data_IF_732672519782
#
_entry.id   IF_732672519782
#
_cell.length_a   1.000
_cell.length_b   1.000
_cell.length_c   1.000
_cell.angle_alpha   90.00
_cell.angle_beta   90.00
_cell.angle_gamma   90.00
#
_symmetry.space_group_name_H-M   'P 1'
#
loop_
_entity.id
_entity.type
_entity.pdbx_description
1 polymer ?
#
# COMPACT_ATOMS: atom_id res chain seq x y z
N UNK A 1 14.29 8.44 4.68
CA UNK A 1 13.61 7.45 3.95
C UNK A 1 12.51 6.62 4.32
N UNK A 2 12.15 6.09 3.57
CA UNK A 2 10.22 4.87 4.10
C UNK A 2 10.96 3.59 4.62
N UNK A 3 10.25 3.52 5.51
CA UNK A 3 10.66 2.22 5.88
C UNK A 3 11.87 2.14 7.12
N UNK A 4 12.37 3.26 7.84
CA UNK A 4 13.05 3.69 8.39
C UNK A 4 11.98 2.74 10.00
N UNK A 5 12.80 2.40 11.13
CA UNK A 5 12.94 1.75 12.32
C UNK A 5 11.05 0.71 12.15
N UNK A 6 11.20 -0.01 11.15
CA UNK A 6 10.27 -1.18 10.98
C UNK A 6 10.67 -2.50 11.65
N UNK A 7 10.43 -2.94 12.17
CA UNK A 7 10.79 -3.90 12.98
C UNK A 7 10.48 -5.63 13.12
N UNK A 8 10.49 -6.96 13.29
CA UNK A 8 9.86 -7.80 13.31
C UNK A 8 10.34 -8.56 14.44
N UNK A 9 9.39 -8.83 15.17
CA UNK A 9 9.63 -9.55 16.72
C UNK A 9 9.14 -10.63 16.49
N UNK A 10 10.16 -11.76 16.81
CA UNK A 10 9.31 -13.08 16.92
C UNK A 10 9.30 -13.16 18.53
N UNK A 11 8.38 -14.35 18.85
CA UNK A 11 8.28 -14.73 20.08
C UNK A 11 9.43 -15.18 21.01
N UNK A 12 9.61 -14.55 22.39
CA UNK A 12 10.73 -14.99 22.94
C UNK A 12 12.07 -13.83 22.39
N UNK A 13 11.75 -12.97 21.26
CA UNK A 13 12.92 -12.66 21.06
C UNK A 13 13.86 -10.96 21.83
N UNK A 14 14.81 -11.53 22.46
CA UNK A 14 15.10 -10.61 23.33
C UNK A 14 15.58 -9.29 23.38
N UNK A 15 15.58 -9.01 22.26
CA UNK A 15 15.44 -7.07 22.24
C UNK A 15 14.33 -6.62 21.88
N UNK A 16 13.55 -7.07 22.50
CA UNK A 16 12.03 -7.04 22.57
C UNK A 16 11.72 -5.38 23.61
N UNK A 17 12.79 -5.56 24.70
CA UNK A 17 12.46 -4.10 25.38
C UNK A 17 13.18 -3.03 24.78
N UNK A 18 14.18 -3.16 24.09
CA UNK A 18 15.02 -1.76 23.61
C UNK A 18 14.14 -1.80 22.10
N UNK A 19 13.91 -2.55 21.51
CA UNK A 19 13.23 -2.14 20.47
C UNK A 19 11.96 -1.37 20.77
N UNK A 20 11.04 -1.51 21.89
CA UNK A 20 10.03 -0.89 22.34
C UNK A 20 10.69 0.62 22.66
N UNK A 21 11.29 0.47 23.37
CA UNK A 21 11.95 1.88 23.96
C UNK A 21 12.68 2.69 22.48
N UNK A 22 12.73 2.56 21.89
CA UNK A 22 13.71 3.13 20.63
C UNK A 22 12.04 3.31 19.72
N UNK A 23 11.12 2.57 19.16
CA UNK A 23 10.47 2.86 18.58
C UNK A 23 9.28 3.83 19.20
N UNK A 24 9.18 4.12 20.66
CA UNK A 24 8.36 4.59 21.20
C UNK A 24 9.14 5.65 21.94
N UNK A 25 10.68 5.98 21.89
CA UNK A 25 11.50 7.12 22.14
C UNK A 25 11.05 7.18 23.71
N UNK A 26 11.15 5.81 24.32
CA UNK A 26 11.03 5.94 25.50
C UNK A 26 9.96 6.56 26.02
N UNK A 27 9.03 6.15 25.88
CA UNK A 27 7.34 6.34 26.54
C UNK A 27 6.65 7.44 25.86
N UNK A 28 7.45 8.82 24.98
CA UNK A 28 7.23 10.06 24.40
C UNK A 28 6.29 9.98 23.14
N UNK A 29 6.74 9.01 22.24
CA UNK A 29 5.79 8.89 21.08
C UNK A 29 4.78 7.72 20.72
N UNK A 30 3.92 7.42 20.42
CA UNK A 30 3.30 6.14 20.22
C UNK A 30 4.04 5.79 18.79
N UNK A 31 3.86 3.85 18.74
CA UNK A 31 3.95 3.29 17.91
C UNK A 31 2.92 2.75 17.47
N UNK A 32 3.55 1.35 16.38
CA UNK A 32 2.76 0.86 15.91
C UNK A 32 2.52 -0.67 16.18
N UNK A 33 1.92 -1.64 16.60
CA UNK A 33 2.16 -2.89 16.44
C UNK A 33 1.46 -3.52 15.70
N UNK A 34 1.65 -4.44 14.76
CA UNK A 34 0.56 -5.24 13.98
C UNK A 34 1.32 -6.19 13.74
N UNK A 35 0.32 -7.96 13.62
CA UNK A 35 0.68 -8.79 13.47
C UNK A 35 1.55 -9.07 12.10
N UNK A 36 2.56 -10.09 12.33
CA UNK A 36 2.81 -10.57 10.91
C UNK A 36 2.45 -11.06 10.26
N UNK A 37 2.61 -11.06 9.14
CA UNK A 37 1.38 -11.41 7.35
C UNK A 37 2.52 -12.08 6.59
N UNK A 38 2.35 -13.77 6.91
CA UNK A 38 3.05 -14.43 6.35
C UNK A 38 3.04 -13.89 4.38
N UNK A 39 1.87 -13.92 4.42
CA UNK A 39 1.07 -13.61 2.88
C UNK A 39 2.69 -12.66 1.76
N UNK A 40 3.44 -11.79 3.15
CA UNK A 40 4.35 -10.74 2.60
C UNK A 40 5.87 -11.71 1.53
N UNK A 41 5.58 -13.02 1.68
CA UNK A 41 6.12 -13.88 0.69
C UNK A 41 5.79 -13.89 -0.86
N UNK A 42 4.52 -13.63 -0.97
CA UNK A 42 3.92 -13.10 -2.30
C UNK A 42 3.51 -11.71 -2.58
N UNK A 43 4.01 -11.02 -2.26
CA UNK A 43 4.55 -9.41 -2.46
C UNK A 43 3.45 -8.36 -1.47
N UNK A 44 3.63 -7.40 -1.24
CA UNK A 44 3.26 -6.25 -0.90
C UNK A 44 2.52 -5.38 -2.13
N UNK A 45 1.38 -5.74 -2.45
CA UNK A 45 0.30 -5.48 -3.21
C UNK A 45 0.43 -3.72 -2.91
N UNK A 46 0.37 -3.07 -4.26
CA UNK A 46 -0.10 -1.65 -4.36
C UNK A 46 -1.23 -1.38 -4.88
N UNK A 47 -2.52 -1.71 -4.40
CA UNK A 47 -3.88 -1.35 -5.58
C UNK A 47 -4.29 0.46 -5.66
N UNK A 48 -4.03 0.81 -6.72
CA UNK A 48 -4.57 2.20 -6.91
C UNK A 48 -5.90 2.47 -6.82
N UNK A 49 -6.47 3.13 -6.08
CA UNK A 49 -7.85 3.88 -6.24
C UNK A 49 -7.82 5.29 -6.71
N UNK A 50 -8.74 5.79 -7.81
CA UNK A 50 -9.21 7.14 -8.27
C UNK A 50 -10.13 7.28 -8.32
N UNK A 51 -10.89 8.02 -7.49
CA UNK A 51 -11.99 8.79 -7.00
C UNK A 51 -13.32 7.72 -6.22
N UNK A 52 -12.57 7.26 -5.69
CA UNK A 52 -13.12 5.99 -5.16
C UNK A 52 -13.29 4.78 -6.06
N UNK A 53 -12.78 4.68 -7.19
CA UNK A 53 -13.67 3.74 -7.82
C UNK A 53 -11.73 2.60 -8.17
N UNK A 54 -11.84 1.46 -7.82
CA UNK A 54 -10.19 0.93 -7.66
C UNK A 54 -10.01 0.41 -9.67
N UNK A 55 -8.69 0.62 -9.23
CA UNK A 55 -7.66 0.16 -10.62
C UNK A 55 -8.05 -1.43 -10.70
N UNK A 56 -8.15 -1.84 -11.96
CA UNK A 56 -8.18 -3.18 -12.19
C UNK A 56 -6.95 -4.17 -12.01
N UNK A 57 -6.00 -3.24 -11.91
CA UNK A 57 -4.46 -4.10 -11.53
C UNK A 57 -4.03 -3.54 -10.57
N UNK A 58 -2.79 -3.80 -10.02
CA UNK A 58 -1.88 -3.80 -9.01
C UNK A 58 -0.69 -3.85 -9.66
N UNK A 59 0.14 -3.49 -8.69
CA UNK A 59 1.71 -3.67 -8.56
C UNK A 59 2.17 -4.65 -7.07
N UNK A 60 2.60 -5.54 -7.51
CA UNK A 60 2.79 -6.61 -5.94
C UNK A 60 4.79 -6.59 -5.68
N UNK A 61 5.03 -5.93 -5.29
CA UNK A 61 6.27 -5.62 -4.70
C UNK A 61 6.77 -7.05 -3.95
N UNK A 62 7.37 -7.60 -4.27
CA UNK A 62 8.33 -9.13 -3.45
C UNK A 62 9.34 -8.36 -3.37
N UNK A 63 9.74 -8.51 -1.73
CA UNK A 63 10.97 -8.83 -1.21
C UNK A 63 11.74 -9.67 -1.59
N UNK A 64 12.97 -9.11 -2.03
CA UNK A 64 14.15 -10.04 -2.29
C UNK A 64 15.32 -10.43 -1.02
N UNK A 65 16.58 -11.24 -1.25
CA UNK A 65 17.38 -11.42 -0.10
C UNK A 65 16.97 -11.64 0.69
N UNK A 66 16.01 -12.00 1.69
CA UNK A 66 16.15 -12.74 3.03
C UNK A 66 15.28 -11.43 3.62
N UNK A 67 14.95 -10.00 3.39
CA UNK A 67 14.49 -9.21 3.65
C UNK A 67 12.82 -9.23 4.10
N UNK A 68 12.66 -8.30 5.11
CA UNK A 68 10.95 -8.64 5.01
C UNK A 68 10.17 -7.39 4.32
N UNK A 69 11.08 -6.79 3.90
CA UNK A 69 10.13 -5.48 3.41
C UNK A 69 9.99 -5.79 1.71
N UNK A 70 9.30 -5.42 0.85
CA UNK A 70 9.20 -5.43 -0.30
C UNK A 70 9.22 -3.72 -1.05
N UNK A 71 9.30 -2.78 -0.46
CA UNK A 71 9.26 -1.52 -1.12
C UNK A 71 10.29 -1.79 -2.29
N UNK A 72 9.67 -1.20 -3.52
CA UNK A 72 10.79 -0.90 -4.42
C UNK A 72 12.71 -0.25 -4.54
N UNK A 73 12.27 0.63 -3.18
CA UNK A 73 13.56 1.39 -3.15
C UNK A 73 14.86 0.43 -2.65
N UNK A 74 14.18 -0.10 -1.75
CA UNK A 74 15.39 -1.99 -1.39
C UNK A 74 15.24 -3.22 -2.29
N UNK A 75 14.83 -2.71 -3.76
CA UNK A 75 15.61 -4.07 -4.58
C UNK A 75 14.35 -4.90 -4.59
N UNK A 76 12.91 -4.71 -4.17
CA UNK A 76 12.46 -5.23 -4.45
C UNK A 76 11.95 -5.44 -6.05
N UNK A 77 11.30 -7.05 -6.52
CA UNK A 77 11.09 -6.81 -7.24
C UNK A 77 9.40 -6.19 -7.42
N UNK A 78 9.06 -5.36 -8.35
CA UNK A 78 7.18 -4.98 -8.87
C UNK A 78 7.21 -6.22 -10.29
N UNK A 79 6.15 -6.50 -10.15
CA UNK A 79 5.26 -7.86 -10.64
C UNK A 79 3.94 -7.06 -10.87
N UNK A 80 3.69 -6.56 -12.21
CA UNK A 80 1.92 -5.98 -12.34
C UNK A 80 1.20 -7.03 -12.30
N UNK A 81 -0.48 -7.34 -11.58
CA UNK A 81 -1.54 -8.38 -11.64
C UNK A 81 -2.42 -8.14 -11.46
N UNK A 82 -3.22 -8.81 -12.36
CA UNK A 82 -4.74 -8.57 -11.69
C UNK A 82 -5.14 -8.21 -10.23
N UNK A 83 -6.57 -7.28 -10.14
CA UNK A 83 -6.42 -7.61 -8.53
C UNK A 83 -7.53 -9.04 -8.71
N UNK A 84 -7.20 -9.87 -7.20
CA UNK A 84 -7.68 -10.51 -6.99
C UNK A 84 -9.31 -10.18 -6.24
N UNK A 85 -10.14 -11.24 -6.15
CA UNK A 85 -11.31 -11.17 -5.42
C UNK A 85 -11.55 -10.06 -4.24
N UNK A 86 -10.19 -10.44 -3.25
CA UNK A 86 -10.12 -9.95 -1.92
C UNK A 86 -9.84 -8.41 -2.01
N UNK A 87 -8.85 -8.37 -3.31
CA UNK A 87 -8.02 -6.90 -3.74
C UNK A 87 -9.69 -6.01 -3.80
N UNK A 88 -10.71 -6.57 -4.61
CA UNK A 88 -11.58 -5.96 -5.32
C UNK A 88 -12.77 -5.80 -4.38
N UNK A 89 -12.36 -6.13 -2.94
CA UNK A 89 -13.59 -6.61 -1.68
C UNK A 89 -13.17 -5.25 -0.97
N UNK A 90 -11.70 -5.26 -0.86
CA UNK A 90 -11.27 -4.46 -0.10
C UNK A 90 -11.52 -2.67 -0.26
N UNK A 91 -11.10 -2.26 -1.90
CA UNK A 91 -10.81 -1.49 -2.29
C UNK A 91 -12.37 -1.29 -2.43
N UNK A 92 -13.13 -1.80 -3.12
CA UNK A 92 -14.71 -1.30 -2.69
C UNK A 92 -15.43 -1.07 -1.85
N UNK A 93 -15.35 -1.95 -0.20
CA UNK A 93 -15.44 -1.37 0.95
C UNK A 93 -14.89 0.59 1.34
N UNK A 94 -13.36 0.66 0.68
CA UNK A 94 -12.89 1.95 1.16
C UNK A 94 -13.26 3.02 0.70
N UNK A 95 -13.37 2.69 -1.15
CA UNK A 95 -14.11 3.82 -2.23
C UNK A 95 -14.54 4.62 -1.74
N UNK A 96 -15.91 4.72 -0.93
CA UNK A 96 -16.87 5.65 -0.81
C UNK A 96 -16.21 6.64 0.49
N UNK A 97 -15.65 5.96 1.04
CA UNK A 97 -15.16 7.00 2.88
C UNK A 97 -13.55 8.06 2.21
N UNK A 98 -13.18 6.90 1.09
CA UNK A 98 -12.48 7.51 0.05
C UNK A 98 -12.41 9.34 -0.51
N UNK A 99 -13.86 8.60 -0.98
CA UNK A 99 -14.26 9.52 -1.88
C UNK A 99 -14.92 10.84 -1.13
N UNK A 100 -15.59 10.52 -0.12
CA UNK A 100 -16.61 11.53 0.84
C UNK A 100 -15.15 12.67 1.28
N UNK A 101 -14.11 11.98 1.72
CA UNK A 101 -13.09 12.96 2.06
C UNK A 101 -12.70 13.40 1.11
N UNK A 102 -13.02 13.79 -0.14
CA UNK A 102 -12.24 14.05 -1.30
C UNK A 102 -10.80 14.14 -1.99
N UNK A 103 -10.55 12.60 -1.25
CA UNK A 103 -8.98 11.86 -1.64
C UNK A 103 -9.32 11.17 -3.23
N UNK A 104 -8.80 11.87 -4.05
CA UNK A 104 -8.65 11.56 -5.63
C UNK A 104 -7.61 10.34 -6.19
N UNK A 105 -6.78 10.68 -5.70
CA UNK A 105 -5.76 9.79 -6.01
C UNK A 105 -4.90 8.80 -4.82
N UNK A 106 -5.74 7.13 -4.30
CA UNK A 106 -4.62 6.52 -3.18
C UNK A 106 -4.49 5.34 -3.48
N UNK A 107 -2.92 5.22 -2.82
CA UNK A 107 -2.76 3.85 -2.94
C UNK A 107 -3.11 2.75 -2.08
N UNK A 108 -3.82 1.31 -1.66
CA UNK A 108 -4.37 0.58 -1.17
C UNK A 108 -2.81 -0.43 -0.96
N UNK A 109 -2.37 -0.45 0.38
CA UNK A 109 -1.48 -1.48 0.22
C UNK A 109 -1.79 -2.76 1.19
N UNK A 110 -2.05 -3.48 -0.02
CA UNK A 110 -2.62 -4.89 0.85
C UNK A 110 -1.49 -6.48 0.92
N UNK A 111 -1.30 -7.18 1.99
CA UNK A 111 -0.26 -8.66 2.17
C UNK A 111 -1.94 -9.56 2.48
N UNK A 112 -2.21 -10.29 1.72
CA UNK A 112 -2.79 -11.00 1.77
C UNK A 112 -4.32 -10.80 1.22
N UNK A 113 -4.80 -11.17 2.39
CA UNK A 113 -6.44 -10.46 2.75
C UNK A 113 -6.52 -9.21 3.30
N UNK A 114 -5.85 -8.44 4.10
CA UNK A 114 -5.23 -7.87 4.55
C UNK A 114 -5.12 -6.16 4.22
N UNK A 115 -5.92 -5.31 4.50
CA UNK A 115 -5.11 -3.85 4.24
C UNK A 115 -4.41 -3.42 5.17
N UNK A 116 -2.75 -2.87 4.97
CA UNK A 116 -1.55 -2.68 6.19
C UNK A 116 -1.93 -0.82 5.94
N UNK A 117 -1.61 -0.37 4.95
CA UNK A 117 -1.69 1.11 4.74
C UNK A 117 -2.31 1.89 3.93
N UNK A 118 -3.02 3.42 3.79
CA UNK A 118 -3.35 3.92 2.58
C UNK A 118 -2.24 4.89 2.64
N UNK A 119 -2.18 5.16 1.46
CA UNK A 119 -1.26 6.29 0.83
C UNK A 119 -1.55 7.43 -0.16
N UNK A 120 -2.10 8.66 0.67
CA UNK A 120 -3.26 9.65 -0.15
C UNK A 120 -2.29 10.88 -0.81
N UNK A 121 -0.89 10.82 -0.83
CA UNK A 121 -0.08 12.27 -1.43
C UNK A 121 0.71 11.49 -2.39
N UNK A 122 0.92 10.34 -2.93
CA UNK A 122 2.16 9.80 -3.90
C UNK A 122 2.04 8.34 -3.76
N UNK A 123 0.97 7.84 -3.91
CA UNK A 123 0.97 5.83 -4.13
C UNK A 123 1.83 5.22 -5.01
N UNK A 124 2.74 6.23 -6.28
CA UNK A 124 3.14 5.57 -7.22
C UNK A 124 2.89 4.43 -7.75
N UNK A 125 3.60 3.57 -9.19
CA UNK A 125 3.34 2.00 -9.32
C UNK A 125 2.38 2.33 -10.60
N UNK A 126 2.24 3.58 -11.02
CA UNK A 126 1.52 3.74 -12.01
C UNK A 126 1.81 3.14 -13.63
N UNK A 127 3.53 4.08 -13.57
CA UNK A 127 4.07 3.65 -14.29
C UNK A 127 4.51 2.45 -15.03
N UNK A 128 4.64 1.43 -14.01
CA UNK A 128 4.93 -0.31 -13.80
C UNK A 128 3.34 -0.99 -14.24
N UNK A 129 2.41 -0.63 -13.88
CA UNK A 129 1.36 -1.26 -14.28
C UNK A 129 1.00 -0.90 -15.35
N UNK A 130 0.72 0.39 -16.02
CA UNK A 130 0.56 0.45 -17.68
C UNK A 130 1.46 -0.35 -18.41
N UNK A 131 2.96 -0.37 -18.05
CA UNK A 131 3.54 -0.36 -18.88
C UNK A 131 3.23 -1.97 -19.40
N UNK A 132 2.68 -2.74 -18.86
CA UNK A 132 1.78 -4.23 -18.34
C UNK A 132 1.16 -4.43 -19.53
N UNK A 133 -0.35 -3.65 -19.10
CA UNK A 133 -1.56 -3.69 -19.10
C UNK A 133 -2.13 -2.50 -20.34
N UNK A 134 -2.71 -2.77 -20.78
CA UNK A 134 -3.74 -1.90 -21.68
C UNK A 134 -5.18 -1.30 -20.80
N UNK A 135 -4.46 -0.13 -19.69
CA UNK A 135 -4.81 0.49 -19.01
C UNK A 135 -4.11 2.26 -18.90
N UNK A 136 -5.10 3.21 -18.82
CA UNK A 136 -4.78 4.54 -18.51
C UNK A 136 -5.10 4.73 -17.36
N UNK A 137 -4.43 4.63 -16.40
CA UNK A 137 -4.54 5.02 -14.46
C UNK A 137 -4.38 6.70 -14.54
N UNK A 138 -3.27 7.47 -15.63
CA UNK A 138 -3.21 8.60 -16.00
C UNK A 138 -4.16 9.15 -16.04
N UNK A 139 -5.16 8.34 -17.39
CA UNK A 139 -6.06 9.05 -18.03
C UNK A 139 -7.36 9.02 -17.12
N UNK A 140 -7.54 8.03 -16.16
CA UNK A 140 -8.56 8.10 -15.05
C UNK A 140 -8.91 8.76 -14.16
N UNK A 141 -7.17 9.33 -13.53
CA UNK A 141 -7.05 10.69 -12.51
C UNK A 141 -7.29 11.97 -13.30
N UNK A 142 -6.91 12.27 -14.27
CA UNK A 142 -7.37 13.26 -14.93
C UNK A 142 -8.47 13.73 -15.63
N UNK A 143 -9.59 12.61 -16.14
CA UNK A 143 -11.06 12.41 -16.34
C UNK A 143 -11.68 12.72 -14.70
N UNK A 144 -11.34 12.10 -13.84
CA UNK A 144 -11.55 12.35 -12.37
C UNK A 144 -11.79 13.85 -11.84
N UNK A 145 -10.65 14.23 -12.17
CA UNK A 145 -9.95 15.92 -11.86
C UNK A 145 -10.98 16.68 -12.47
N UNK A 146 -10.99 16.40 -13.84
CA UNK A 146 -11.80 17.29 -14.93
C UNK A 146 -13.20 17.42 -14.47
N UNK A 147 -13.90 15.95 -14.40
CA UNK A 147 -15.48 15.94 -13.95
C UNK A 147 -15.10 16.68 -12.46
N UNK A 148 -14.85 17.03 -11.25
CA UNK A 148 -14.71 17.22 -10.18
C UNK A 148 -14.72 19.19 -10.64
N UNK A 149 -13.94 19.28 -11.40
CA UNK A 149 -13.91 20.92 -11.46
C UNK A 149 -15.43 21.20 -12.44
N UNK A 150 -15.76 20.66 -13.42
CA UNK A 150 -16.75 20.80 -13.83
C UNK A 150 -18.15 20.67 -12.95
N UNK A 151 -18.06 20.28 -11.83
CA UNK A 151 -19.41 20.33 -10.66
C UNK A 151 -19.36 21.32 -9.68
N UNK A 152 -18.35 22.61 -9.56
CA UNK A 152 -17.67 23.25 -8.24
C UNK A 152 -18.88 24.69 -9.66
#
# INVERSE_FOLDING_TARGET
MGGASIFRVKEGDPNLGVIAETLTEHGTRYCMAQNYLPAIKDGDKRVLVVDGEPVPYCLARIPQGGETRGNLAAGGRGEPRPLTESDWKIARQIGPTLKEKGLIFVGLDIIGDRLTEINVTSPTCIREIEAEFPVSITGMLMDAIEARLQQQ
#
